data_IF_976669389175
#
_entry.id   IF_976669389175
#
_cell.length_a   1.000
_cell.length_b   1.000
_cell.length_c   1.000
_cell.angle_alpha   90.00
_cell.angle_beta   90.00
_cell.angle_gamma   90.00
#
_symmetry.space_group_name_H-M   'P 1'
#
loop_
_entity.id
_entity.type
_entity.pdbx_description
1 polymer ?
#
# COMPACT_ATOMS: atom_id res chain seq x y z
N UNK A 1 25.55 14.87 5.88
CA UNK A 1 25.71 13.57 4.87
C UNK A 1 25.72 13.96 3.56
N UNK A 2 26.91 13.44 2.76
CA UNK A 2 27.32 13.85 1.71
C UNK A 2 25.74 13.58 0.84
N UNK A 3 26.20 13.69 -0.71
CA UNK A 3 25.09 13.96 -1.44
C UNK A 3 24.97 12.44 -2.21
N UNK A 4 25.83 11.71 -2.41
CA UNK A 4 25.63 10.43 -2.46
C UNK A 4 24.99 9.57 -1.28
N UNK A 5 25.16 9.77 0.02
CA UNK A 5 24.19 9.46 0.52
C UNK A 5 23.04 9.70 0.81
N UNK A 6 22.73 10.87 0.44
CA UNK A 6 20.86 11.57 0.54
C UNK A 6 20.38 10.78 -0.73
N UNK A 7 21.05 10.83 -1.66
CA UNK A 7 20.97 9.67 -2.84
C UNK A 7 20.84 8.53 -2.76
N UNK A 8 21.48 7.67 -2.16
CA UNK A 8 21.17 6.54 -1.69
C UNK A 8 20.50 6.08 -0.54
N UNK A 9 19.93 7.03 0.51
CA UNK A 9 18.63 6.70 1.30
C UNK A 9 17.28 7.18 0.27
N UNK A 10 17.36 8.30 -0.28
CA UNK A 10 15.89 8.85 -1.53
C UNK A 10 15.62 7.44 -2.10
N UNK A 11 16.97 6.31 -2.86
CA UNK A 11 16.71 5.33 -3.75
C UNK A 11 16.01 3.94 -2.56
N UNK A 12 16.70 4.48 -1.25
CA UNK A 12 16.38 3.10 -0.78
C UNK A 12 14.85 3.75 0.02
N UNK A 13 14.50 4.02 0.14
CA UNK A 13 13.07 4.68 0.61
C UNK A 13 12.20 3.93 -0.96
N UNK A 14 12.31 4.92 -1.82
CA UNK A 14 11.77 4.12 -2.75
C UNK A 14 11.38 3.30 -3.24
N UNK A 15 12.57 2.39 -3.14
CA UNK A 15 12.78 0.92 -3.26
C UNK A 15 11.88 -0.02 -2.17
N UNK A 16 11.74 0.34 -1.20
CA UNK A 16 10.93 -0.34 0.06
C UNK A 16 9.70 -0.09 -0.11
N UNK A 17 8.62 2.07 -0.51
CA UNK A 17 7.75 1.80 -0.79
C UNK A 17 6.98 0.93 -1.78
N UNK A 18 8.38 0.60 -2.29
CA UNK A 18 7.96 -0.12 -3.86
C UNK A 18 7.31 -1.64 -3.46
N UNK A 19 8.28 -2.02 -2.66
CA UNK A 19 8.01 -3.79 -2.31
C UNK A 19 6.80 -3.77 -1.51
N UNK A 20 6.86 -2.68 -0.71
CA UNK A 20 5.58 -2.82 0.17
C UNK A 20 4.25 -2.35 -0.80
N UNK A 21 4.24 -2.12 -1.37
CA UNK A 21 2.79 -1.83 -2.23
C UNK A 21 2.85 -2.93 -3.21
N UNK A 22 4.03 -3.27 -3.93
CA UNK A 22 3.92 -4.81 -4.50
C UNK A 22 3.71 -5.81 -3.63
N UNK A 23 3.91 -6.06 -2.19
CA UNK A 23 3.41 -7.11 -1.28
C UNK A 23 1.96 -6.96 -0.69
N UNK A 24 1.74 -5.49 -0.77
CA UNK A 24 0.30 -5.61 -0.61
C UNK A 24 -0.51 -6.11 -1.61
N UNK A 25 -0.79 -5.55 -2.90
CA UNK A 25 -1.08 -6.05 -4.16
C UNK A 25 -1.18 -7.70 -4.66
N UNK A 26 0.06 -8.46 -4.19
CA UNK A 26 0.17 -9.86 -4.57
C UNK A 26 -0.93 -10.19 -3.12
N UNK A 27 -0.68 -9.89 -1.66
CA UNK A 27 -1.81 -10.15 -0.84
C UNK A 27 -3.20 -10.11 -0.99
N UNK A 28 -3.44 -8.99 -1.81
CA UNK A 28 -4.70 -8.54 -2.15
C UNK A 28 -4.98 -9.73 -3.05
N UNK A 29 -4.48 -10.02 -3.87
CA UNK A 29 -4.99 -10.79 -5.38
C UNK A 29 -5.29 -12.17 -4.94
N UNK A 30 -3.73 -12.86 -3.95
CA UNK A 30 -3.86 -14.12 -2.97
C UNK A 30 -5.00 -14.43 -2.29
N UNK A 31 -5.81 -13.10 -2.13
CA UNK A 31 -6.92 -13.15 -0.89
C UNK A 31 -8.32 -13.40 -1.71
N UNK A 32 -8.34 -12.59 -3.14
CA UNK A 32 -9.38 -12.95 -3.67
C UNK A 32 -9.31 -14.30 -4.27
N UNK A 33 -8.13 -14.72 -4.59
CA UNK A 33 -7.82 -16.49 -5.33
C UNK A 33 -9.06 -17.30 -4.52
N UNK A 34 -8.14 -16.98 -3.07
CA UNK A 34 -8.54 -17.85 -2.18
C UNK A 34 -10.17 -17.88 -1.81
N UNK A 35 -10.35 -16.66 -1.68
CA UNK A 35 -11.86 -16.12 -1.39
C UNK A 35 -12.83 -16.49 -2.61
N UNK A 36 -12.64 -16.80 -3.78
CA UNK A 36 -13.20 -17.68 -4.71
C UNK A 36 -12.86 -18.92 -4.85
N UNK A 37 -12.54 -19.55 -4.36
CA UNK A 37 -11.72 -21.01 -4.24
C UNK A 37 -12.81 -21.75 -2.95
N UNK A 38 -12.56 -21.18 -1.97
CA UNK A 38 -12.64 -21.64 -0.65
C UNK A 38 -13.86 -21.19 0.21
N UNK A 39 -13.93 -19.47 0.30
CA UNK A 39 -14.62 -18.38 1.03
C UNK A 39 -16.02 -19.13 1.19
N UNK A 40 -16.59 -19.79 0.30
CA UNK A 40 -18.28 -20.78 0.47
C UNK A 40 -17.93 -21.96 1.22
N UNK A 41 -16.79 -22.47 1.27
CA UNK A 41 -16.44 -24.22 1.63
C UNK A 41 -16.29 -23.59 3.14
N UNK A 42 -15.42 -22.08 3.63
CA UNK A 42 -15.71 -22.46 5.02
C UNK A 42 -16.28 -22.16 5.85
N UNK A 43 -15.98 -22.89 7.51
CA UNK A 43 -17.00 -23.01 8.19
C UNK A 43 -17.36 -21.40 8.83
N UNK A 44 -18.33 -20.85 9.54
CA UNK A 44 -18.55 -19.45 10.06
C UNK A 44 -16.86 -19.27 10.66
N UNK A 45 -16.92 -19.99 11.80
CA UNK A 45 -16.01 -19.99 12.93
C UNK A 45 -14.20 -19.90 12.29
N UNK A 46 -14.09 -20.16 10.42
CA UNK A 46 -12.91 -20.15 10.00
C UNK A 46 -12.67 -19.08 9.33
N UNK A 47 -14.12 -19.01 8.91
CA UNK A 47 -14.39 -17.18 8.45
C UNK A 47 -14.16 -15.98 9.09
N UNK A 48 -14.48 -15.90 10.33
CA UNK A 48 -14.22 -15.17 11.04
C UNK A 48 -12.50 -15.31 11.28
N UNK A 49 -11.98 -16.25 11.65
CA UNK A 49 -10.36 -16.55 11.65
C UNK A 49 -9.86 -15.99 10.46
N UNK A 50 -10.37 -16.05 8.75
CA UNK A 50 -9.52 -15.86 7.75
C UNK A 50 -9.88 -14.47 7.75
N UNK A 51 -10.55 -13.82 8.35
CA UNK A 51 -11.24 -12.51 8.02
C UNK A 51 -10.43 -11.52 9.01
N UNK A 52 -10.24 -12.23 10.69
CA UNK A 52 -9.31 -11.21 11.05
C UNK A 52 -8.17 -11.38 10.89
N UNK A 53 -7.49 -12.27 10.29
CA UNK A 53 -5.90 -12.20 9.86
C UNK A 53 -5.64 -11.76 8.96
N UNK A 54 -6.69 -11.46 7.97
CA UNK A 54 -6.86 -10.46 6.75
C UNK A 54 -6.58 -9.16 7.15
N UNK A 55 -7.52 -8.40 7.73
CA UNK A 55 -7.75 -7.43 8.52
C UNK A 55 -6.42 -6.89 9.31
N UNK A 56 -5.81 -8.02 10.15
CA UNK A 56 -4.83 -7.57 10.90
C UNK A 56 -3.51 -7.68 9.73
N UNK A 57 -2.97 -8.38 8.56
CA UNK A 57 -2.26 -8.13 7.65
C UNK A 57 -1.93 -7.30 7.32
N UNK A 58 -3.45 -6.63 6.46
CA UNK A 58 -3.70 -5.53 6.03
C UNK A 58 -3.17 -4.07 6.34
N UNK A 59 -4.13 -4.32 7.64
CA UNK A 59 -3.72 -3.25 8.70
C UNK A 59 -2.18 -2.80 8.88
N UNK A 60 -1.18 -3.92 9.08
CA UNK A 60 0.23 -3.75 9.19
C UNK A 60 0.85 -3.07 8.07
N UNK A 61 0.57 -3.92 6.73
CA UNK A 61 0.65 -3.36 5.49
C UNK A 61 0.23 -2.17 5.36
N UNK A 62 -0.76 -1.38 5.38
CA UNK A 62 -0.90 0.02 5.37
C UNK A 62 0.02 1.07 5.86
N UNK A 63 -0.13 0.62 7.78
CA UNK A 63 0.60 1.27 8.60
C UNK A 63 1.60 1.26 7.56
N UNK A 64 2.39 0.52 7.59
CA UNK A 64 4.09 0.44 7.17
C UNK A 64 4.30 1.55 6.03
N UNK A 65 3.72 1.13 4.89
CA UNK A 65 3.88 1.92 3.82
C UNK A 65 3.56 3.62 4.44
N UNK A 66 2.29 3.80 5.32
CA UNK A 66 1.86 5.13 5.92
C UNK A 66 3.67 5.78 6.54
N UNK A 67 4.13 5.08 6.87
CA UNK A 67 5.36 5.55 7.97
C UNK A 67 6.27 5.65 7.20
N UNK A 68 6.73 4.89 5.77
CA UNK A 68 7.79 4.64 5.04
C UNK A 68 7.04 6.08 4.24
N UNK A 69 6.29 6.56 4.05
CA UNK A 69 5.94 7.78 2.98
C UNK A 69 6.57 8.80 4.39
N UNK A 70 5.88 9.01 5.48
CA UNK A 70 6.14 9.97 6.49
C UNK A 70 7.90 10.03 6.00
N UNK A 71 8.27 9.51 6.53
CA UNK A 71 10.05 9.09 6.46
C UNK A 71 10.29 9.79 5.02
N UNK A 72 10.12 9.04 4.30
CA UNK A 72 10.16 9.79 2.58
C UNK A 72 10.15 11.12 2.58
N UNK A 73 8.75 11.95 2.84
CA UNK A 73 8.68 13.43 2.54
C UNK A 73 9.05 13.80 3.59
N UNK A 74 9.73 13.43 4.74
CA UNK A 74 11.00 14.36 5.60
C UNK A 74 12.31 14.39 4.91
N UNK A 75 12.67 13.25 4.49
CA UNK A 75 13.65 13.12 3.43
C UNK A 75 13.84 14.15 2.36
N UNK A 76 12.64 14.53 1.84
CA UNK A 76 12.39 15.03 0.31
C UNK A 76 12.53 16.46 0.53
N UNK A 77 11.52 16.43 1.84
CA UNK A 77 11.94 18.43 2.24
C UNK A 77 12.96 18.68 2.83
N UNK A 78 14.22 17.80 3.54
CA UNK A 78 15.22 18.27 3.89
C UNK A 78 16.42 18.62 2.71
N UNK A 79 16.32 17.36 1.76
CA UNK A 79 17.20 17.62 0.10
C UNK A 79 16.33 19.04 -0.77
N UNK A 80 15.01 19.02 -0.42
CA UNK A 80 14.85 20.51 -0.82
C UNK A 80 15.46 21.52 -0.56
N UNK A 81 15.03 22.14 0.80
CA UNK A 81 15.76 22.81 1.54
C UNK A 81 17.52 22.96 1.36
N UNK A 82 18.32 21.68 1.13
CA UNK A 82 19.46 22.40 1.36
C UNK A 82 20.11 22.37 -0.58
N UNK A 83 19.05 21.96 -1.36
CA UNK A 83 19.18 22.44 -2.83
C UNK A 83 18.96 24.15 -2.73
N UNK A 84 17.90 24.44 -2.04
CA UNK A 84 17.87 25.62 -2.50
C UNK A 84 18.60 26.77 -1.29
N UNK A 85 19.20 26.12 -0.58
CA UNK A 85 20.02 26.94 0.31
C UNK A 85 22.05 26.83 -0.70
N UNK A 86 21.69 25.92 -1.54
CA UNK A 86 22.85 26.05 -2.69
C UNK A 86 23.58 24.73 -2.12
N UNK A 87 23.76 24.52 -1.21
CA UNK A 87 24.42 23.31 -0.56
C UNK A 87 24.55 21.60 -1.66
N UNK A 88 23.86 21.57 -2.35
CA UNK A 88 23.19 20.80 -3.42
C UNK A 88 22.56 20.88 -4.41
N UNK A 89 23.76 20.15 -5.60
CA UNK A 89 23.20 20.53 -6.67
C UNK A 89 22.51 19.04 -7.36
N UNK A 90 20.73 19.27 -7.39
CA UNK A 90 20.05 17.77 -7.76
C UNK A 90 19.06 18.74 -8.61
N UNK A 91 19.59 18.92 -10.06
CA UNK A 91 18.19 19.48 -10.91
C UNK A 91 17.06 18.96 -11.51
N UNK A 92 16.86 18.07 -11.30
CA UNK A 92 16.08 16.79 -10.99
C UNK A 92 14.94 16.68 -10.20
N UNK A 93 15.33 17.54 -8.99
CA UNK A 93 14.23 17.46 -7.94
C UNK A 93 13.75 19.21 -7.78
N UNK A 94 12.14 18.83 -7.17
CA UNK A 94 11.49 19.93 -7.54
C UNK A 94 10.94 20.01 -9.15
N UNK A 95 10.88 19.65 -9.87
CA UNK A 95 10.11 19.58 -11.08
C UNK A 95 9.35 19.15 -11.54
N UNK A 96 8.73 17.95 -10.34
CA UNK A 96 7.46 17.13 -10.49
C UNK A 96 6.20 18.31 -10.06
N UNK A 97 5.24 18.58 -10.94
CA UNK A 97 4.00 19.37 -10.79
C UNK A 97 3.29 18.80 -9.33
N UNK A 98 2.96 19.77 -8.77
CA UNK A 98 2.03 19.49 -7.26
C UNK A 98 1.07 18.88 -7.23
N UNK A 99 0.22 18.82 -8.55
CA UNK A 99 -0.99 18.36 -8.73
C UNK A 99 -0.55 16.65 -9.17
N UNK A 100 0.38 16.35 -9.58
CA UNK A 100 0.77 15.07 -10.14
C UNK A 100 1.27 14.21 -8.80
N UNK A 101 1.81 14.87 -7.69
CA UNK A 101 2.56 13.98 -6.69
C UNK A 101 1.10 14.05 -5.57
N UNK A 102 0.05 15.28 -5.22
CA UNK A 102 -1.42 15.05 -5.04
C UNK A 102 -2.12 13.47 -5.86
N UNK A 103 -1.94 13.65 -7.11
CA UNK A 103 -2.87 12.68 -7.94
C UNK A 103 -2.08 11.31 -7.77
N UNK A 104 -1.07 11.20 -7.49
CA UNK A 104 -0.28 9.76 -7.09
C UNK A 104 -0.48 9.12 -5.84
N UNK A 105 -0.94 10.49 -4.92
CA UNK A 105 -1.38 9.83 -3.32
C UNK A 105 -2.43 9.73 -3.38
N UNK A 106 -3.36 10.40 -4.07
CA UNK A 106 -4.80 10.05 -3.93
C UNK A 106 -5.10 8.57 -4.67
N UNK A 107 -4.22 8.65 -5.77
CA UNK A 107 -4.58 6.85 -6.40
C UNK A 107 -4.12 5.79 -5.80
N UNK A 108 -3.23 6.24 -4.74
CA UNK A 108 -2.42 5.01 -3.95
C UNK A 108 -3.43 4.67 -3.22
N UNK A 109 -3.81 5.98 -1.99
CA UNK A 109 -4.89 5.27 -1.07
C UNK A 109 -6.12 4.99 -1.42
N UNK A 110 -6.46 5.56 -2.67
CA UNK A 110 -7.59 4.92 -3.36
C UNK A 110 -7.61 3.16 -3.39
N UNK A 111 -6.16 2.54 -3.94
CA UNK A 111 -6.09 1.04 -4.11
C UNK A 111 -5.84 0.34 -2.81
N UNK A 112 -5.11 1.25 -2.27
CA UNK A 112 -5.06 0.77 -0.63
C UNK A 112 -6.23 0.37 0.50
N UNK A 113 -7.20 1.54 -0.04
CA UNK A 113 -8.68 1.07 0.52
C UNK A 113 -9.78 0.17 -0.11
N UNK A 114 -9.40 0.66 -1.47
CA UNK A 114 -10.69 0.18 -2.49
C UNK A 114 -10.37 -1.34 -2.49
N UNK A 115 -8.50 -2.03 -2.47
CA UNK A 115 -8.28 -3.22 -2.34
C UNK A 115 -8.85 -3.68 -1.55
N UNK A 116 -8.13 -3.51 0.14
CA UNK A 116 -9.33 -3.87 1.37
C UNK A 116 -10.55 -4.12 1.19
N UNK A 117 -11.40 -2.83 1.11
CA UNK A 117 -12.40 -2.52 0.89
C UNK A 117 -13.05 -3.75 0.20
N UNK A 118 -12.79 -4.03 -1.15
CA UNK A 118 -13.21 -4.85 -2.20
C UNK A 118 -12.96 -6.19 -1.87
N UNK A 119 -12.09 -6.66 -1.35
CA UNK A 119 -11.54 -8.19 -0.73
C UNK A 119 -12.88 -8.24 0.29
N UNK A 120 -12.95 -7.81 1.54
CA UNK A 120 -14.10 -7.99 2.26
C UNK A 120 -15.10 -8.31 1.83
N UNK A 121 -16.03 -7.05 0.63
CA UNK A 121 -16.91 -7.44 0.01
C UNK A 121 -17.16 -8.68 -0.61
N UNK A 122 -15.75 -9.07 -1.62
CA UNK A 122 -16.17 -10.07 -2.11
C UNK A 122 -15.57 -11.59 -1.31
N UNK A 123 -15.42 -11.48 -0.38
CA UNK A 123 -15.19 -12.44 0.34
C UNK A 123 -16.80 -12.77 1.23
N UNK A 124 -17.21 -11.79 1.48
CA UNK A 124 -18.67 -11.97 2.13
C UNK A 124 -19.42 -12.37 0.91
N UNK A 125 -19.48 -11.54 -1.09
CA UNK A 125 -20.38 -12.05 -1.49
C UNK A 125 -20.16 -13.32 -1.99
N UNK A 126 -18.83 -13.82 -2.25
CA UNK A 126 -18.84 -15.50 -2.30
C UNK A 126 -19.33 -16.32 -1.30
N UNK A 127 -19.36 -15.77 0.17
CA UNK A 127 -20.24 -16.86 1.33
C UNK A 127 -21.43 -16.77 0.80
N UNK A 128 -22.25 -15.49 0.17
CA UNK A 128 -23.30 -15.48 0.41
C UNK A 128 -24.28 -16.13 -0.68
N UNK A 129 -23.53 -16.08 -1.58
CA UNK A 129 -23.77 -16.84 -3.17
C UNK A 129 -23.98 -18.45 -3.10
N UNK A 130 -23.14 -19.08 -1.89
CA UNK A 130 -23.73 -20.39 -2.16
C UNK A 130 -24.72 -20.47 -0.90
N UNK A 131 -24.95 -19.96 -0.27
CA UNK A 131 -26.14 -20.01 0.78
C UNK A 131 -27.26 -19.95 -0.29
N UNK A 132 -27.53 -19.11 -0.89
CA UNK A 132 -28.59 -18.80 -1.50
C UNK A 132 -28.84 -19.81 -2.79
N UNK A 133 -27.58 -20.32 -3.21
CA UNK A 133 -27.65 -21.61 -4.36
C UNK A 133 -27.81 -22.91 -3.33
N UNK A 134 -27.40 -23.23 -2.35
CA UNK A 134 -28.21 -24.55 -1.93
C UNK A 134 -29.76 -23.88 -0.95
N UNK A 135 -30.45 -23.68 -1.48
CA UNK A 135 -31.60 -23.00 -0.72
C UNK A 135 -32.57 -23.26 -2.20
#
# INVERSE_FOLDING_TARGET
>A
MTEAELITAFQGYLGEINAVLFGYISFISGFLIMSYLVAAKLSKFLSIIVLTLFTTASGVLILRLLFLRLDFSSLYQYILQQTQSGNLELPWIGKSPAWGTQLLTYLEVATLLGGFIGCIAYFLFQRRKQFVGDG
#
